data_IF_664305976780
#
_entry.id   IF_664305976780
#
_cell.length_a   1.000
_cell.length_b   1.000
_cell.length_c   1.000
_cell.angle_alpha   90.00
_cell.angle_beta   90.00
_cell.angle_gamma   90.00
#
_symmetry.space_group_name_H-M   'P 1'
#
loop_
_entity.id
_entity.type
_entity.pdbx_description
1 polymer ?
#
# COMPACT_ATOMS: atom_id res chain seq x y z
N UNK A 1 -27.94 -32.14 31.88
CA UNK A 1 -27.04 -32.22 31.25
C UNK A 1 -27.16 -31.16 30.37
N UNK A 2 -26.28 -29.85 31.16
CA UNK A 2 -26.14 -28.44 31.00
C UNK A 2 -26.03 -27.72 29.18
N UNK A 3 -27.13 -27.60 28.82
CA UNK A 3 -26.50 -26.84 27.69
C UNK A 3 -25.86 -25.59 27.60
N UNK A 4 -24.58 -25.89 27.08
CA UNK A 4 -23.44 -25.22 26.91
C UNK A 4 -23.73 -23.62 25.70
N UNK A 5 -24.28 -23.11 25.91
CA UNK A 5 -24.65 -22.20 24.49
C UNK A 5 -23.72 -21.40 24.44
N UNK A 6 -22.54 -22.55 23.37
CA UNK A 6 -21.66 -21.48 23.03
C UNK A 6 -21.94 -20.39 22.12
N UNK A 7 -22.33 -18.82 23.33
CA UNK A 7 -22.76 -17.82 21.67
C UNK A 7 -21.37 -17.31 21.59
N UNK A 8 -21.72 -16.76 20.08
CA UNK A 8 -20.98 -16.65 18.87
C UNK A 8 -20.41 -14.98 19.38
N UNK A 9 -19.67 -14.43 20.06
CA UNK A 9 -18.84 -13.31 20.37
C UNK A 9 -18.15 -12.80 19.22
N UNK A 10 -18.64 -11.29 18.75
CA UNK A 10 -17.95 -10.26 17.91
C UNK A 10 -17.43 -9.63 18.45
N UNK A 11 -16.63 -8.72 18.23
CA UNK A 11 -15.76 -7.56 18.19
C UNK A 11 -16.25 -6.36 17.78
N UNK A 12 -16.69 -5.25 18.36
CA UNK A 12 -18.01 -4.44 18.31
C UNK A 12 -16.98 -3.28 17.44
N UNK A 13 -15.66 -3.49 17.12
CA UNK A 13 -15.03 -2.41 16.76
C UNK A 13 -14.52 -3.04 14.73
N UNK A 14 -14.64 -4.21 14.66
CA UNK A 14 -14.30 -4.70 13.54
C UNK A 14 -15.24 -5.95 12.99
N UNK A 15 -16.47 -6.52 13.60
CA UNK A 15 -16.85 -7.68 13.49
C UNK A 15 -16.65 -8.85 12.98
N UNK A 16 -15.43 -9.12 13.44
CA UNK A 16 -14.65 -10.62 13.80
C UNK A 16 -15.22 -11.26 14.81
N UNK A 17 -15.53 -12.47 14.25
CA UNK A 17 -15.58 -13.55 15.46
C UNK A 17 -14.71 -13.67 16.47
N UNK A 18 -14.89 -13.59 17.99
CA UNK A 18 -14.01 -13.65 18.69
C UNK A 18 -13.30 -14.95 19.13
N UNK A 19 -12.12 -14.71 19.11
CA UNK A 19 -11.20 -16.07 19.52
C UNK A 19 -10.23 -15.93 20.56
N UNK A 20 -9.63 -17.38 21.21
CA UNK A 20 -8.68 -16.66 21.99
C UNK A 20 -7.50 -17.94 21.87
N UNK A 21 -7.72 -18.46 20.86
CA UNK A 21 -6.86 -20.07 20.75
C UNK A 21 -5.64 -19.42 19.74
N UNK A 22 -5.55 -18.59 19.09
CA UNK A 22 -4.73 -18.34 17.98
C UNK A 22 -4.16 -16.86 18.21
N UNK A 23 -2.99 -16.21 18.74
CA UNK A 23 -2.75 -14.88 18.65
C UNK A 23 -2.62 -14.20 17.25
N UNK A 24 -2.63 -14.90 16.11
CA UNK A 24 -1.76 -14.44 14.58
C UNK A 24 -3.09 -14.47 13.80
N UNK A 25 -4.45 -14.99 14.73
CA UNK A 25 -5.67 -15.23 13.37
C UNK A 25 -6.85 -14.34 14.13
N UNK A 26 -7.53 -13.44 12.95
CA UNK A 26 -8.76 -12.97 13.25
C UNK A 26 -9.42 -12.73 14.36
N UNK A 27 -9.85 -11.83 15.27
CA UNK A 27 -10.60 -11.83 15.89
C UNK A 27 -9.69 -12.44 17.29
N UNK A 28 -8.71 -12.66 17.39
CA UNK A 28 -7.78 -12.93 18.48
C UNK A 28 -7.93 -11.88 19.81
N UNK A 29 -8.33 -12.27 21.24
CA UNK A 29 -8.52 -12.09 22.16
C UNK A 29 -7.97 -12.68 23.45
N UNK A 30 -7.01 -11.92 24.33
CA UNK A 30 -6.98 -13.16 25.15
C UNK A 30 -8.14 -13.08 26.26
N UNK A 31 -8.01 -14.74 26.88
CA UNK A 31 -9.44 -14.95 27.67
C UNK A 31 -9.82 -13.91 29.20
N UNK A 32 -8.47 -13.05 29.17
CA UNK A 32 -8.83 -11.78 30.59
C UNK A 32 -9.96 -11.06 30.13
N UNK A 33 -9.46 -10.73 28.47
CA UNK A 33 -9.55 -9.44 27.94
C UNK A 33 -11.11 -10.16 27.44
N UNK A 34 -11.69 -11.35 26.93
CA UNK A 34 -12.50 -11.68 27.19
C UNK A 34 -14.19 -10.84 28.52
N UNK A 35 -13.41 -11.86 29.50
CA UNK A 35 -14.34 -12.03 30.39
C UNK A 35 -14.10 -10.08 30.93
N UNK A 36 -13.45 -9.07 30.49
CA UNK A 36 -13.48 -7.80 31.18
C UNK A 36 -14.70 -7.08 30.66
N UNK A 37 -14.32 -7.66 29.14
CA UNK A 37 -15.34 -6.79 27.86
C UNK A 37 -16.29 -7.39 27.93
N UNK A 38 -16.77 -8.35 28.30
CA UNK A 38 -18.57 -8.69 28.30
C UNK A 38 -19.02 -7.80 29.98
N UNK A 39 -17.79 -8.21 31.04
CA UNK A 39 -18.63 -7.31 32.27
C UNK A 39 -18.65 -5.28 31.93
N UNK A 40 -17.90 -4.60 31.05
CA UNK A 40 -17.69 -3.21 30.18
C UNK A 40 -18.75 -3.40 29.03
N UNK A 41 -19.21 -4.46 28.60
CA UNK A 41 -19.75 -4.60 27.23
C UNK A 41 -19.35 -3.39 26.26
N UNK A 42 -17.59 -3.42 26.42
CA UNK A 42 -17.21 -3.00 25.41
C UNK A 42 -15.47 -4.15 24.68
N UNK A 43 -16.40 -5.07 24.61
CA UNK A 43 -15.59 -6.85 23.44
C UNK A 43 -15.23 -5.83 22.52
N UNK A 44 -13.49 -5.62 22.58
CA UNK A 44 -12.29 -5.27 21.42
C UNK A 44 -12.05 -6.74 20.99
N UNK A 45 -11.55 -7.46 19.77
CA UNK A 45 -10.40 -7.94 19.16
C UNK A 45 -9.16 -7.36 19.87
N UNK A 46 -7.87 -7.71 19.62
CA UNK A 46 -6.16 -7.41 20.31
C UNK A 46 -5.87 -6.19 19.35
N UNK A 47 -6.40 -6.71 17.73
CA UNK A 47 -6.32 -5.48 16.75
C UNK A 47 -7.11 -3.90 16.98
N UNK A 48 -8.59 -4.26 17.22
CA UNK A 48 -9.22 -2.66 17.25
C UNK A 48 -9.09 -1.98 18.50
N UNK A 49 -8.62 -2.92 19.84
CA UNK A 49 -7.85 -2.78 20.82
C UNK A 49 -6.72 -1.92 20.77
N UNK A 50 -5.79 -2.14 20.38
CA UNK A 50 -4.51 -1.48 20.04
C UNK A 50 -4.54 -0.28 19.11
N UNK A 51 -5.45 -0.57 17.92
CA UNK A 51 -5.85 1.10 17.41
C UNK A 51 -6.60 1.73 18.06
N UNK A 52 -7.09 1.15 18.78
CA UNK A 52 -8.28 2.71 19.95
C UNK A 52 -7.28 3.22 21.01
N UNK A 53 -6.41 2.14 21.76
CA UNK A 53 -5.59 2.93 22.48
C UNK A 53 -4.22 3.35 22.48
N UNK A 54 -3.68 2.79 21.42
CA UNK A 54 -2.09 2.74 21.19
C UNK A 54 -1.68 3.29 19.55
N UNK A 55 -3.10 3.64 18.78
CA UNK A 55 -3.00 4.15 17.52
C UNK A 55 -2.37 2.90 16.10
N UNK A 56 -1.68 1.82 17.29
CA UNK A 56 -1.30 0.84 15.85
C UNK A 56 -1.71 0.16 15.32
N UNK A 57 -1.78 -0.15 14.49
CA UNK A 57 -2.30 -1.25 13.35
C UNK A 57 -1.42 -1.78 13.20
N UNK A 58 -2.16 -3.24 13.66
CA UNK A 58 -1.95 -4.60 13.40
C UNK A 58 -2.01 -4.74 12.28
N UNK A 59 -0.80 -5.37 11.58
CA UNK A 59 -0.31 -6.05 10.30
C UNK A 59 -1.53 -7.25 10.22
N UNK A 60 -2.27 -7.31 9.10
CA UNK A 60 -3.24 -8.06 9.20
C UNK A 60 -2.41 -8.98 8.27
N UNK A 61 -1.75 -10.28 8.50
CA UNK A 61 -1.48 -11.67 8.05
C UNK A 61 -2.23 -12.34 7.26
N UNK A 62 -3.05 -11.74 6.40
CA UNK A 62 -3.13 -12.50 5.11
C UNK A 62 -2.79 -11.68 3.66
N UNK A 63 -2.26 -12.02 3.14
CA UNK A 63 -1.84 -11.64 1.70
C UNK A 63 0.12 -11.00 1.71
N UNK A 64 0.77 -11.09 2.73
CA UNK A 64 2.40 -10.93 2.71
C UNK A 64 2.95 -11.67 1.42
N UNK A 65 2.89 -13.09 1.67
CA UNK A 65 3.63 -14.07 0.87
C UNK A 65 3.00 -13.72 -0.47
N UNK A 66 1.60 -13.71 -0.84
CA UNK A 66 1.44 -13.64 -2.35
C UNK A 66 1.68 -12.71 -3.13
N UNK A 67 1.68 -11.56 -2.23
CA UNK A 67 2.35 -9.96 -2.63
C UNK A 67 3.83 -10.33 -2.88
N UNK A 68 4.85 -10.79 -2.31
CA UNK A 68 6.36 -11.00 -2.02
C UNK A 68 6.17 -12.36 -3.09
N UNK A 69 5.81 -13.09 -3.45
CA UNK A 69 5.80 -13.86 -4.30
C UNK A 69 5.86 -13.33 -6.34
N UNK A 70 4.46 -12.22 -6.12
CA UNK A 70 4.21 -11.46 -7.09
C UNK A 70 5.15 -10.63 -7.29
N UNK A 71 5.49 -10.14 -6.67
CA UNK A 71 7.34 -8.99 -6.76
C UNK A 71 8.51 -9.88 -7.11
N UNK A 72 8.51 -11.37 -6.98
CA UNK A 72 9.40 -12.03 -7.25
C UNK A 72 9.56 -12.19 -8.51
N UNK A 73 7.96 -12.71 -8.69
CA UNK A 73 8.05 -12.99 -10.20
C UNK A 73 8.23 -12.19 -11.18
N UNK A 74 7.64 -10.47 -10.80
CA UNK A 74 7.74 -9.67 -11.81
C UNK A 74 9.66 -9.12 -11.46
N UNK A 75 10.44 -9.30 -10.44
CA UNK A 75 11.79 -9.17 -10.07
C UNK A 75 12.63 -10.15 -11.59
N UNK A 76 12.12 -11.00 -11.86
CA UNK A 76 12.53 -12.09 -12.53
C UNK A 76 12.41 -11.80 -14.43
N UNK A 77 11.34 -11.06 -14.36
CA UNK A 77 10.97 -10.92 -16.04
C UNK A 77 11.70 -9.62 -16.73
N UNK A 78 11.76 -9.50 -17.81
CA UNK A 78 12.92 -8.25 -18.28
C UNK A 78 11.63 -7.24 -18.80
N UNK A 79 11.27 -6.60 -17.75
CA UNK A 79 10.15 -5.40 -17.50
C UNK A 79 10.57 -4.00 -17.35
N UNK A 80 9.42 -2.99 -17.28
CA UNK A 80 9.44 -2.06 -16.86
C UNK A 80 8.59 -1.99 -15.44
N UNK A 81 9.28 -1.21 -14.52
CA UNK A 81 8.27 -0.97 -13.28
C UNK A 81 7.89 0.43 -12.80
N UNK A 82 6.49 0.88 -13.39
CA UNK A 82 5.65 1.78 -13.19
C UNK A 82 5.35 1.86 -11.60
N UNK A 83 5.88 2.98 -10.72
CA UNK A 83 6.25 2.77 -9.67
C UNK A 83 5.19 3.88 -8.92
N UNK A 84 3.68 3.97 -9.10
CA UNK A 84 2.85 4.73 -8.61
C UNK A 84 3.00 5.70 -7.01
N UNK A 85 3.17 6.59 -6.70
CA UNK A 85 2.99 7.27 -5.18
C UNK A 85 2.43 7.87 -5.69
N UNK A 86 1.76 8.67 -3.90
CA UNK A 86 1.53 10.13 -3.68
C UNK A 86 2.16 11.05 -3.41
N UNK A 87 2.10 12.25 -4.36
CA UNK A 87 3.65 13.34 -3.68
C UNK A 87 3.30 13.93 -2.58
N UNK A 88 2.02 13.69 -1.82
CA UNK A 88 1.75 14.58 -0.59
C UNK A 88 2.04 13.80 0.44
N UNK A 89 1.88 12.42 0.09
CA UNK A 89 2.12 11.12 0.92
C UNK A 89 3.32 10.22 0.60
N UNK A 90 4.65 10.54 0.41
CA UNK A 90 5.55 9.38 -0.38
C UNK A 90 6.04 8.63 0.67
N UNK A 91 5.98 8.79 1.51
CA UNK A 91 6.58 7.98 2.98
C UNK A 91 5.45 6.79 3.21
N UNK A 92 4.47 7.40 3.04
CA UNK A 92 3.19 6.18 2.96
C UNK A 92 2.96 5.34 1.52
N UNK A 93 3.74 6.21 0.47
CA UNK A 93 3.41 5.60 -0.61
C UNK A 93 4.27 4.39 -1.58
N UNK A 94 5.49 4.78 -0.89
CA UNK A 94 6.36 3.77 -0.92
C UNK A 94 6.53 2.34 -0.63
N UNK A 95 6.64 1.33 -1.59
CA UNK A 95 6.49 -0.21 -1.33
C UNK A 95 7.68 -0.52 -0.20
N UNK A 96 7.85 -0.53 0.90
CA UNK A 96 9.03 -1.22 1.92
C UNK A 96 10.02 -2.12 0.83
N UNK A 97 11.04 -1.91 0.67
CA UNK A 97 12.14 -2.86 0.00
C UNK A 97 11.95 -3.22 -1.18
N UNK A 98 10.91 -2.68 -1.95
CA UNK A 98 10.62 -3.06 -3.45
C UNK A 98 11.96 -3.17 -4.32
N UNK A 99 13.18 -2.11 -4.04
CA UNK A 99 14.19 -2.43 -4.78
C UNK A 99 14.82 -3.87 -4.45
N UNK A 100 14.37 -4.92 -4.07
CA UNK A 100 15.26 -6.04 -3.86
C UNK A 100 14.26 -6.87 -4.18
N UNK A 101 13.08 -6.65 -4.72
CA UNK A 101 12.07 -7.82 -5.22
C UNK A 101 11.86 -7.27 -6.81
N UNK A 102 12.67 -6.09 -7.54
CA UNK A 102 12.01 -5.53 -8.99
C UNK A 102 13.76 -6.59 -9.39
N UNK A 103 14.46 -6.62 -9.24
CA UNK A 103 15.67 -7.29 -9.32
C UNK A 103 16.79 -6.04 -10.06
N UNK A 104 16.85 -6.49 -11.53
CA UNK A 104 17.66 -5.60 -12.50
C UNK A 104 16.43 -4.71 -13.33
N UNK A 105 14.96 -4.89 -12.84
CA UNK A 105 14.04 -4.08 -14.15
C UNK A 105 14.19 -2.62 -13.85
N UNK A 106 14.24 -1.81 -14.38
CA UNK A 106 14.10 -0.14 -14.40
C UNK A 106 12.49 0.01 -13.80
N UNK A 107 13.00 1.27 -13.10
CA UNK A 107 11.90 1.43 -12.10
C UNK A 107 11.52 2.82 -12.43
N UNK A 108 10.69 2.98 -13.18
CA UNK A 108 9.75 4.56 -13.91
C UNK A 108 8.75 4.99 -12.22
N UNK A 109 9.40 6.11 -11.53
CA UNK A 109 8.52 6.78 -10.29
C UNK A 109 7.72 7.64 -10.87
N UNK A 110 6.12 7.64 -10.33
CA UNK A 110 5.20 8.53 -10.70
C UNK A 110 4.46 8.97 -9.93
N UNK A 111 5.05 10.26 -9.58
CA UNK A 111 4.45 11.36 -8.34
C UNK A 111 2.93 11.23 -8.85
N UNK A 112 1.64 10.76 -8.52
CA UNK A 112 0.51 11.33 -9.05
C UNK A 112 0.00 12.35 -7.87
N UNK A 113 -1.57 13.04 -8.69
CA UNK A 113 -1.96 13.69 -7.52
C UNK A 113 -1.06 15.23 -7.61
N UNK A 114 -0.24 15.44 -8.87
CA UNK A 114 0.44 16.78 -9.11
C UNK A 114 -0.66 18.22 -8.79
N UNK A 115 -1.98 17.63 -9.35
CA UNK A 115 -3.07 19.05 -9.40
C UNK A 115 -3.01 19.84 -8.13
N UNK A 116 -2.60 18.97 -6.53
CA UNK A 116 -2.90 19.36 -5.44
C UNK A 116 -1.92 20.67 -5.48
N UNK A 117 -0.49 20.71 -6.06
CA UNK A 117 0.67 21.43 -5.61
C UNK A 117 0.10 22.85 -6.15
N UNK A 118 0.77 23.88 -5.24
CA UNK A 118 0.59 25.35 -5.74
C UNK A 118 1.36 25.47 -7.19
N UNK A 119 0.84 26.21 -7.76
CA UNK A 119 1.17 26.91 -9.09
C UNK A 119 2.78 27.46 -9.16
N UNK A 120 2.96 27.95 -8.32
CA UNK A 120 4.17 28.32 -7.60
C UNK A 120 5.32 27.38 -7.67
N UNK A 121 4.97 26.61 -7.05
CA UNK A 121 5.87 25.12 -7.17
C UNK A 121 6.48 24.70 -8.99
N UNK A 122 7.82 25.05 -9.06
CA UNK A 122 8.31 24.29 -10.04
C UNK A 122 8.89 22.92 -10.19
N UNK A 123 8.06 22.62 -11.59
CA UNK A 123 7.97 20.84 -11.58
C UNK A 123 9.30 20.00 -11.14
N UNK A 124 10.26 20.46 -11.88
CA UNK A 124 11.83 19.69 -11.71
C UNK A 124 12.14 20.06 -10.48
N UNK A 125 11.54 20.88 -9.11
CA UNK A 125 12.12 20.88 -7.95
C UNK A 125 11.39 19.54 -7.43
N UNK A 126 10.34 19.74 -7.63
CA UNK A 126 9.25 18.05 -7.23
C UNK A 126 9.65 17.18 -7.69
N UNK A 127 10.17 16.72 -8.85
CA UNK A 127 11.12 15.44 -9.55
C UNK A 127 12.36 15.45 -8.91
N UNK A 128 12.86 16.27 -8.41
CA UNK A 128 14.15 16.05 -7.91
C UNK A 128 14.14 15.75 -6.82
N UNK A 129 13.17 16.05 -5.82
CA UNK A 129 12.69 15.68 -4.45
C UNK A 129 12.54 14.47 -4.50
N UNK A 130 11.22 14.21 -4.92
CA UNK A 130 11.00 12.75 -5.41
C UNK A 130 12.60 11.52 -5.48
N UNK A 131 12.88 11.87 -6.57
CA UNK A 131 14.27 11.54 -6.56
C UNK A 131 15.07 10.83 -5.84
N UNK A 132 15.05 12.29 -5.11
CA UNK A 132 16.23 11.91 -4.04
C UNK A 132 15.45 11.25 -2.68
N UNK A 133 14.01 11.50 -2.73
CA UNK A 133 13.57 10.53 -1.42
C UNK A 133 13.64 9.01 -1.80
N UNK A 134 13.17 8.86 -3.13
CA UNK A 134 13.31 7.13 -3.40
C UNK A 134 14.79 7.05 -3.09
N UNK A 135 15.72 7.26 -3.42
CA UNK A 135 17.49 7.17 -3.20
C UNK A 135 17.71 6.95 -1.70
N UNK A 136 16.83 7.95 -1.15
CA UNK A 136 17.05 7.19 0.61
C UNK A 136 16.48 6.26 1.48
N UNK A 137 15.96 5.62 0.02
CA UNK A 137 14.77 4.50 0.45
C UNK A 137 15.61 3.37 -0.22
N UNK A 138 16.70 3.53 -1.03
CA UNK A 138 17.13 2.23 -2.25
C UNK A 138 16.60 2.37 -3.10
N UNK A 139 15.69 2.77 -3.36
CA UNK A 139 14.84 2.99 -5.07
C UNK A 139 15.83 4.16 -5.56
N UNK A 140 16.36 3.39 -6.94
CA UNK A 140 17.15 4.65 -8.04
C UNK A 140 15.87 4.24 -9.08
N UNK A 141 15.38 5.34 -9.11
CA UNK A 141 14.66 5.32 -10.46
C UNK A 141 15.02 5.69 -11.65
N UNK A 142 14.88 5.52 -12.77
CA UNK A 142 15.67 5.30 -14.22
C UNK A 142 15.34 7.02 -14.48
N UNK A 143 13.88 7.40 -14.26
CA UNK A 143 13.74 8.96 -14.31
C UNK A 143 12.20 8.99 -13.45
N UNK A 144 11.49 10.22 -13.21
CA UNK A 144 10.08 10.82 -12.43
C UNK A 144 9.67 11.18 -13.52
N UNK A 145 8.30 10.84 -13.57
CA UNK A 145 7.16 11.74 -13.82
C UNK A 145 6.62 12.61 -12.94
N UNK A 146 5.57 13.40 -13.45
CA UNK A 146 4.18 13.83 -12.32
C UNK A 146 3.31 13.71 -13.49
N UNK A 147 2.21 13.21 -12.56
CA UNK A 147 0.71 13.04 -13.56
C UNK A 147 -0.29 13.63 -12.05
N UNK A 148 -1.37 14.17 -12.76
CA UNK A 148 -2.61 13.94 -12.02
C UNK A 148 -3.88 13.11 -12.51
N UNK A 149 -3.84 11.97 -12.52
CA UNK A 149 -4.92 10.70 -12.81
C UNK A 149 -6.32 11.33 -12.57
N UNK A 150 -6.77 12.13 -11.88
CA UNK A 150 -8.02 12.74 -11.89
C UNK A 150 -8.27 14.05 -12.53
N UNK A 151 -7.21 14.69 -12.99
CA UNK A 151 -7.57 15.51 -13.83
C UNK A 151 -7.14 15.33 -15.38
N UNK A 152 -6.00 13.84 -15.87
CA UNK A 152 -5.70 13.54 -16.89
C UNK A 152 -4.70 14.61 -17.59
N UNK A 153 -3.96 15.33 -16.69
CA UNK A 153 -2.98 16.23 -16.93
C UNK A 153 -1.27 15.17 -17.12
N UNK A 154 -1.03 15.20 -17.67
CA UNK A 154 0.78 14.42 -17.92
C UNK A 154 0.57 13.03 -18.34
N UNK A 155 -1.16 12.45 -18.88
CA UNK A 155 -1.49 11.36 -19.35
C UNK A 155 -0.12 11.09 -20.18
N UNK A 156 -0.33 11.73 -21.43
CA UNK A 156 0.76 11.64 -22.33
C UNK A 156 1.98 11.55 -22.13
N UNK A 157 2.47 12.78 -21.86
CA UNK A 157 3.75 12.36 -21.03
C UNK A 157 4.33 11.13 -20.35
N UNK A 158 3.44 10.56 -19.57
CA UNK A 158 4.09 9.21 -18.87
C UNK A 158 4.12 8.29 -20.33
N UNK A 159 3.14 8.13 -20.71
CA UNK A 159 2.94 7.57 -21.87
C UNK A 159 4.18 7.29 -22.93
N UNK A 160 4.51 8.63 -22.96
CA UNK A 160 5.64 8.68 -23.75
C UNK A 160 6.89 8.10 -23.12
N UNK A 161 7.22 8.29 -21.62
CA UNK A 161 7.96 8.04 -21.41
C UNK A 161 8.02 6.54 -20.55
N UNK A 162 6.93 5.80 -20.86
CA UNK A 162 7.01 4.47 -20.54
C UNK A 162 7.28 3.98 -21.72
N UNK A 163 6.65 4.60 -23.10
CA UNK A 163 7.54 4.02 -24.03
C UNK A 163 8.68 3.88 -24.68
N UNK A 164 9.33 4.99 -24.05
CA UNK A 164 10.70 5.59 -24.27
C UNK A 164 11.40 4.26 -23.47
N UNK A 165 10.79 4.44 -22.11
CA UNK A 165 12.13 3.34 -21.30
C UNK A 165 11.52 1.52 -20.93
N UNK A 166 10.08 1.04 -21.54
CA UNK A 166 10.17 0.06 -21.69
C UNK A 166 10.81 -0.55 -22.81
N UNK A 167 11.10 0.13 -24.00
CA UNK A 167 11.86 -0.55 -24.84
C UNK A 167 11.28 -1.95 -25.77
N UNK A 168 9.82 -2.16 -25.90
CA UNK A 168 9.21 -3.22 -26.21
C UNK A 168 8.91 -4.54 -25.21
N UNK A 169 9.51 -3.99 -24.20
CA UNK A 169 9.54 -4.77 -22.41
C UNK A 169 8.07 -4.77 -22.32
N UNK A 170 7.35 -5.52 -21.38
CA UNK A 170 6.47 -5.39 -20.47
C UNK A 170 6.32 -4.58 -19.60
N UNK A 171 4.94 -4.32 -19.25
CA UNK A 171 5.18 -3.30 -18.37
C UNK A 171 3.74 -3.45 -17.01
N UNK A 172 5.19 -2.99 -15.78
CA UNK A 172 4.20 -3.79 -14.55
C UNK A 172 4.44 -2.14 -13.68
N UNK A 173 2.73 -2.11 -13.28
CA UNK A 173 2.17 -0.73 -12.89
C UNK A 173 1.96 -1.33 -11.11
N UNK A 174 3.02 -1.08 -10.21
CA UNK A 174 3.25 -0.88 -8.57
C UNK A 174 2.66 -0.01 -7.86
N UNK A 175 2.00 -0.06 -6.59
CA UNK A 175 1.71 1.34 -5.90
C UNK A 175 0.78 0.81 -4.39
N UNK A 176 0.62 1.22 -3.78
CA UNK A 176 0.35 0.75 -2.26
C UNK A 176 -1.19 1.74 -2.72
N UNK A 177 -2.24 1.25 -1.63
CA UNK A 177 -3.71 1.42 -2.10
C UNK A 177 -3.51 3.12 -1.92
N UNK A 178 -5.19 3.40 -2.32
CA UNK A 178 -5.29 5.16 -2.44
C UNK A 178 -4.12 6.20 -3.31
N UNK A 179 -3.45 5.55 -4.04
CA UNK A 179 -1.82 6.39 -4.53
C UNK A 179 -2.43 6.74 -5.70
N UNK A 180 -3.81 6.34 -6.23
CA UNK A 180 -4.60 6.60 -7.53
C UNK A 180 -4.21 5.66 -8.60
N UNK A 181 -3.14 4.60 -8.25
CA UNK A 181 -3.18 3.65 -9.32
C UNK A 181 -3.94 3.11 -10.60
N UNK A 182 -5.58 3.01 -9.67
CA UNK A 182 -6.83 2.26 -10.79
C UNK A 182 -7.04 3.87 -11.56
N UNK A 183 -6.56 4.86 -10.81
CA UNK A 183 -7.67 6.05 -11.62
C UNK A 183 -6.78 6.45 -12.96
N UNK A 184 -5.65 6.43 -12.77
CA UNK A 184 -4.24 6.62 -13.79
C UNK A 184 -4.56 4.74 -14.80
N UNK A 185 -4.75 3.81 -14.19
CA UNK A 185 -4.86 2.47 -15.39
C UNK A 185 -6.57 2.83 -16.08
N UNK A 186 -7.13 2.82 -15.74
CA UNK A 186 -8.50 3.58 -15.90
C UNK A 186 -8.58 4.70 -17.34
N UNK A 187 -7.69 5.58 -17.34
CA UNK A 187 -7.60 6.63 -18.36
C UNK A 187 -6.46 6.44 -19.39
N UNK A 188 -5.60 5.39 -19.05
CA UNK A 188 -5.04 4.58 -20.00
C UNK A 188 -5.44 3.39 -21.13
N UNK A 189 -6.49 2.13 -20.48
CA UNK A 189 -7.46 2.00 -21.29
C UNK A 189 -8.71 2.93 -21.93
#
# INVERSE_FOLDING_TARGET
>A
MTETSNEILYCIGCGAKIQSENPNELGYTPESAVKKGLETEELYCQRCFRLRHYNEIADVSLTDDDFLRLLNQIGESDSLIVNVVDIFDFNGSVIPGLHRFVGKNDVLLVGNKSDLLPKSLKRSRIKDWLRQEANKQGLRPIDVALTSASKGYEIDNLLELIDKYRKGRDVYVVGVTNVGKSTLINRII
#
